data_IF_727669394325
#
_entry.id   IF_727669394325
#
_cell.length_a   1.000
_cell.length_b   1.000
_cell.length_c   1.000
_cell.angle_alpha   90.00
_cell.angle_beta   90.00
_cell.angle_gamma   90.00
#
_symmetry.space_group_name_H-M   'P 1'
#
loop_
_entity.id
_entity.type
_entity.pdbx_description
1 polymer ?
#
# COMPACT_ATOMS: atom_id res chain seq x y z
N UNK A 1 37.65 38.53 -21.30
CA UNK A 1 36.83 37.58 -22.12
C UNK A 1 37.61 36.18 -22.03
N UNK A 2 37.05 34.97 -21.79
CA UNK A 2 38.02 33.87 -21.87
C UNK A 2 38.59 33.03 -23.15
N UNK A 3 37.82 33.59 -23.91
CA UNK A 3 38.33 33.39 -25.45
C UNK A 3 40.12 34.19 -25.90
N UNK A 4 39.87 35.41 -25.81
CA UNK A 4 41.12 35.79 -25.39
C UNK A 4 42.18 35.39 -24.74
N UNK A 5 42.01 35.05 -23.38
CA UNK A 5 42.83 34.00 -22.94
C UNK A 5 43.45 32.65 -23.30
N UNK A 6 42.10 31.69 -23.56
CA UNK A 6 42.42 30.45 -23.85
C UNK A 6 43.66 30.38 -25.28
N UNK A 7 43.11 31.83 -26.71
CA UNK A 7 44.21 32.30 -27.26
C UNK A 7 46.00 32.42 -27.21
N UNK A 8 45.94 33.43 -26.01
CA UNK A 8 46.92 33.40 -25.35
C UNK A 8 47.94 32.84 -25.27
N UNK A 9 47.11 31.79 -23.96
CA UNK A 9 47.82 30.47 -23.46
C UNK A 9 48.19 29.61 -24.12
N UNK A 10 47.17 28.94 -25.14
CA UNK A 10 47.38 28.18 -25.73
C UNK A 10 49.13 28.75 -27.33
N UNK A 11 49.44 29.49 -27.40
CA UNK A 11 50.66 30.61 -27.56
C UNK A 11 51.71 29.58 -26.99
N UNK A 12 51.34 30.75 -25.23
CA UNK A 12 52.59 30.31 -24.88
C UNK A 12 52.79 29.10 -24.53
N UNK A 13 52.17 28.07 -24.86
CA UNK A 13 52.85 26.68 -24.74
C UNK A 13 52.79 26.17 -26.37
N UNK A 14 53.39 27.04 -27.12
CA UNK A 14 53.33 27.13 -28.66
C UNK A 14 52.64 25.87 -29.16
N UNK A 15 51.21 25.81 -29.47
CA UNK A 15 50.12 25.22 -29.35
C UNK A 15 49.55 25.40 -30.86
N UNK A 16 49.24 24.74 -31.71
CA UNK A 16 48.28 24.78 -33.15
C UNK A 16 46.31 24.55 -32.14
N UNK A 17 45.54 25.05 -32.89
CA UNK A 17 44.07 25.16 -32.75
C UNK A 17 43.93 23.66 -32.88
N UNK A 18 44.62 22.77 -33.89
CA UNK A 18 44.35 21.52 -34.28
C UNK A 18 45.01 20.58 -32.72
N UNK A 19 46.24 20.72 -31.93
CA UNK A 19 46.90 20.51 -31.51
C UNK A 19 45.94 20.19 -30.28
N UNK A 20 45.27 21.90 -29.90
CA UNK A 20 44.52 21.52 -28.39
C UNK A 20 43.32 21.11 -28.34
N UNK A 21 42.97 20.86 -29.65
CA UNK A 21 41.62 20.61 -30.02
C UNK A 21 41.43 18.53 -29.75
N UNK A 22 42.86 18.26 -30.26
CA UNK A 22 43.45 16.77 -30.31
C UNK A 22 43.27 16.64 -29.07
N UNK A 23 44.31 17.23 -28.24
CA UNK A 23 44.29 16.82 -26.40
C UNK A 23 43.08 17.23 -26.09
N UNK A 24 41.82 17.86 -26.16
CA UNK A 24 40.67 18.04 -25.11
C UNK A 24 39.71 17.21 -26.25
N UNK A 25 39.73 16.58 -26.71
CA UNK A 25 39.07 15.75 -27.79
C UNK A 25 37.46 16.25 -28.45
N UNK A 26 37.76 17.79 -29.27
CA UNK A 26 36.97 18.36 -29.79
C UNK A 26 37.35 18.69 -31.46
N UNK A 27 36.14 19.66 -32.05
CA UNK A 27 36.81 20.17 -33.08
C UNK A 27 37.69 20.95 -32.68
N UNK A 28 38.87 21.22 -33.91
CA UNK A 28 39.44 22.29 -34.60
C UNK A 28 38.18 23.78 -34.32
N UNK A 29 37.32 23.46 -34.94
CA UNK A 29 36.31 24.66 -35.07
C UNK A 29 35.76 24.98 -33.42
N UNK A 30 35.88 24.32 -33.14
CA UNK A 30 35.31 24.32 -31.70
C UNK A 30 36.05 25.19 -30.88
N UNK A 31 37.62 25.27 -30.78
CA UNK A 31 38.47 25.63 -30.31
C UNK A 31 39.14 27.19 -31.12
N UNK A 32 38.36 27.28 -32.01
CA UNK A 32 38.25 28.64 -33.04
C UNK A 32 37.54 29.62 -32.05
N UNK A 33 35.96 28.64 -32.21
CA UNK A 33 34.36 29.39 -31.51
C UNK A 33 35.29 30.22 -30.69
N UNK A 34 36.03 29.14 -29.05
CA UNK A 34 35.98 29.93 -27.99
C UNK A 34 37.23 30.73 -28.31
N UNK A 35 38.22 30.67 -28.91
CA UNK A 35 39.37 31.71 -29.15
C UNK A 35 38.82 33.21 -29.59
N UNK A 36 37.80 32.87 -30.38
CA UNK A 36 36.72 34.15 -30.90
C UNK A 36 35.43 34.61 -29.71
N UNK A 37 35.33 33.85 -28.93
CA UNK A 37 34.34 34.02 -27.88
C UNK A 37 32.38 34.08 -28.73
N UNK A 38 32.74 32.73 -29.61
CA UNK A 38 31.07 32.74 -30.12
C UNK A 38 30.71 31.95 -29.13
N UNK A 39 31.54 30.64 -28.45
CA UNK A 39 30.88 29.36 -27.62
C UNK A 39 32.07 29.69 -26.44
N UNK A 40 31.12 28.69 -25.17
CA UNK A 40 32.24 28.74 -24.34
C UNK A 40 32.42 27.15 -24.04
N UNK A 41 33.73 26.95 -23.48
CA UNK A 41 33.68 25.06 -23.03
C UNK A 41 33.22 25.40 -22.00
N UNK A 42 33.16 23.58 -22.26
CA UNK A 42 32.50 23.26 -20.85
C UNK A 42 32.57 23.13 -19.55
N UNK A 43 32.34 22.47 -18.54
CA UNK A 43 33.04 22.98 -16.85
C UNK A 43 34.47 21.41 -17.29
N UNK A 44 33.83 20.51 -17.82
CA UNK A 44 34.81 19.40 -18.09
C UNK A 44 36.05 19.92 -19.02
N UNK A 45 36.16 20.26 -20.08
CA UNK A 45 37.11 21.48 -20.88
C UNK A 45 37.34 21.85 -20.18
N UNK A 46 37.08 22.87 -19.58
CA UNK A 46 37.38 24.06 -18.79
C UNK A 46 38.83 23.47 -17.85
N UNK A 47 38.51 22.42 -17.14
CA UNK A 47 39.60 21.63 -16.28
C UNK A 47 40.69 21.55 -16.85
N UNK A 48 40.13 20.79 -18.00
CA UNK A 48 41.61 20.11 -18.83
C UNK A 48 42.15 21.33 -19.52
N UNK A 49 41.42 22.46 -20.13
CA UNK A 49 42.56 23.29 -20.29
C UNK A 49 43.06 23.98 -19.16
N UNK A 50 42.95 23.81 -18.21
CA UNK A 50 43.35 24.27 -17.03
C UNK A 50 44.54 24.01 -16.59
N UNK A 51 44.54 21.97 -17.02
CA UNK A 51 45.79 21.31 -16.72
C UNK A 51 46.82 21.53 -17.85
N UNK A 52 46.34 21.45 -19.14
CA UNK A 52 47.12 21.75 -19.87
C UNK A 52 48.11 23.13 -20.35
N UNK A 53 47.13 24.32 -19.79
CA UNK A 53 47.68 25.61 -20.02
C UNK A 53 48.67 25.96 -18.29
N UNK A 54 48.67 25.24 -17.33
CA UNK A 54 49.10 25.27 -16.21
C UNK A 54 48.48 26.65 -15.48
N UNK A 55 47.16 26.98 -15.88
CA UNK A 55 46.39 28.36 -15.13
C UNK A 55 45.76 27.58 -14.21
N UNK A 56 45.11 28.44 -13.43
CA UNK A 56 44.23 28.00 -12.18
C UNK A 56 42.85 28.43 -13.11
N UNK A 57 42.15 27.45 -12.83
CA UNK A 57 40.43 28.04 -13.32
C UNK A 57 40.21 29.44 -12.88
N UNK A 58 40.19 30.17 -11.64
CA UNK A 58 39.82 31.32 -10.98
C UNK A 58 40.97 32.31 -12.39
N UNK A 59 42.50 32.48 -12.48
CA UNK A 59 42.75 32.90 -13.62
C UNK A 59 41.83 32.40 -14.82
N UNK A 60 41.41 31.27 -15.61
CA UNK A 60 41.23 31.10 -17.00
C UNK A 60 39.58 31.91 -16.82
N UNK A 61 38.89 32.31 -15.73
CA UNK A 61 37.53 32.69 -15.49
C UNK A 61 37.55 34.03 -15.33
N UNK A 62 38.42 34.28 -14.56
CA UNK A 62 38.86 35.74 -13.82
C UNK A 62 37.93 37.10 -15.11
N UNK A 63 37.17 37.78 -14.25
CA UNK A 63 36.21 38.77 -15.42
C UNK A 63 35.32 38.18 -16.18
N UNK A 64 35.27 36.86 -16.30
CA UNK A 64 34.32 36.60 -17.38
C UNK A 64 33.15 36.11 -16.46
N UNK A 65 32.07 37.15 -16.19
CA UNK A 65 30.40 36.93 -15.05
C UNK A 65 29.71 35.99 -16.33
N UNK A 66 29.92 35.85 -17.55
CA UNK A 66 28.69 34.91 -18.46
C UNK A 66 28.94 33.50 -17.79
N UNK A 67 30.50 33.65 -18.27
CA UNK A 67 30.92 32.07 -17.91
C UNK A 67 30.75 31.28 -17.02
N UNK A 68 31.04 32.40 -15.98
CA UNK A 68 30.74 31.65 -14.38
C UNK A 68 29.47 31.23 -14.19
N UNK A 69 28.91 32.19 -14.46
CA UNK A 69 27.02 32.40 -14.45
C UNK A 69 26.69 31.28 -14.86
N UNK A 70 27.08 30.63 -16.28
CA UNK A 70 26.41 29.60 -17.31
C UNK A 70 27.16 27.85 -16.46
N UNK A 71 28.78 28.18 -16.20
CA UNK A 71 28.80 27.42 -15.08
C UNK A 71 27.85 26.61 -13.73
N UNK A 72 27.79 27.97 -13.38
CA UNK A 72 26.80 27.85 -11.99
C UNK A 72 25.90 27.14 -11.97
N UNK A 73 24.66 27.66 -13.31
CA UNK A 73 23.30 27.43 -14.21
C UNK A 73 23.82 25.70 -14.20
N UNK A 74 24.38 25.29 -14.84
CA UNK A 74 24.91 24.04 -15.40
C UNK A 74 25.05 22.92 -13.87
N UNK A 75 26.09 23.37 -12.97
CA UNK A 75 25.63 22.57 -11.59
C UNK A 75 24.81 22.83 -11.06
N UNK A 76 24.29 23.88 -11.08
CA UNK A 76 22.46 23.39 -10.24
C UNK A 76 21.66 22.63 -10.58
N UNK A 77 21.93 22.69 -11.90
CA UNK A 77 20.78 22.02 -12.67
C UNK A 77 21.21 20.54 -12.67
N UNK A 78 22.28 19.98 -12.43
CA UNK A 78 22.95 18.66 -12.39
C UNK A 78 22.43 18.20 -11.15
N UNK A 79 22.38 19.48 -10.19
CA UNK A 79 22.25 18.82 -8.73
C UNK A 79 20.72 18.64 -8.46
N UNK A 80 19.65 19.81 -9.19
CA UNK A 80 18.22 19.43 -8.90
C UNK A 80 17.68 18.03 -9.84
N UNK A 81 18.40 17.90 -11.05
CA UNK A 81 17.76 16.59 -11.39
C UNK A 81 18.78 15.18 -10.77
N UNK A 82 19.54 15.21 -9.99
CA UNK A 82 20.35 14.49 -8.79
C UNK A 82 19.06 13.98 -8.26
N UNK A 83 18.60 15.36 -7.38
CA UNK A 83 17.55 14.92 -6.27
C UNK A 83 16.52 14.69 -6.97
N UNK A 84 15.75 15.18 -8.34
CA UNK A 84 14.70 14.26 -8.66
C UNK A 84 15.05 12.65 -8.86
N UNK A 85 15.96 12.75 -9.53
CA UNK A 85 16.09 11.03 -9.76
C UNK A 85 16.29 9.77 -8.42
N UNK A 86 16.43 10.85 -7.36
CA UNK A 86 16.84 9.86 -6.06
C UNK A 86 15.70 10.13 -5.17
N UNK A 87 15.06 11.41 -5.62
CA UNK A 87 13.26 11.36 -4.83
C UNK A 87 12.06 10.23 -5.97
N UNK A 88 12.47 10.11 -7.10
CA UNK A 88 11.12 9.20 -7.58
C UNK A 88 11.64 7.78 -7.44
N UNK A 89 13.21 7.65 -7.32
CA UNK A 89 13.61 6.20 -6.36
C UNK A 89 13.04 5.83 -5.19
N UNK A 90 12.93 7.11 -4.32
CA UNK A 90 12.53 6.51 -3.10
C UNK A 90 11.06 6.74 -2.92
N UNK A 91 10.21 7.56 -3.67
CA UNK A 91 8.91 7.23 -3.91
C UNK A 91 8.35 5.75 -4.32
N UNK A 92 9.14 5.28 -5.64
CA UNK A 92 8.67 4.11 -5.81
C UNK A 92 9.14 3.09 -4.79
N UNK A 93 10.57 2.89 -4.21
CA UNK A 93 10.36 2.06 -3.44
C UNK A 93 8.94 2.05 -2.48
N UNK A 94 9.48 3.24 -1.51
CA UNK A 94 8.15 3.56 -0.86
C UNK A 94 6.61 2.75 -1.28
N UNK A 95 6.61 3.05 -2.64
CA UNK A 95 5.09 2.51 -2.89
C UNK A 95 5.04 0.70 -2.93
N UNK A 96 6.28 0.59 -3.48
CA UNK A 96 6.79 -1.52 -3.82
C UNK A 96 6.51 -1.76 -2.34
N UNK A 97 7.00 -1.17 -1.11
CA UNK A 97 6.79 -1.41 0.62
C UNK A 97 5.27 -1.55 1.03
N UNK A 98 4.90 -0.30 0.08
CA UNK A 98 3.51 -0.69 0.74
C UNK A 98 2.77 -1.90 0.02
N UNK A 99 2.77 -2.43 -1.14
CA UNK A 99 1.89 -3.50 -1.99
C UNK A 99 2.07 -4.63 -1.38
N UNK A 100 3.81 -4.54 -0.96
CA UNK A 100 4.26 -5.75 -0.37
C UNK A 100 3.85 -6.33 0.92
N UNK A 101 4.12 -4.72 2.05
CA UNK A 101 3.26 -5.06 3.23
C UNK A 101 1.61 -5.65 3.07
N UNK A 102 1.19 -5.00 2.06
CA UNK A 102 -0.15 -5.56 1.97
C UNK A 102 -0.70 -6.94 1.67
N UNK A 103 0.51 -7.12 0.38
CA UNK A 103 0.56 -8.51 0.20
C UNK A 103 0.56 -9.53 1.20
N UNK A 104 1.60 -9.45 2.23
CA UNK A 104 2.05 -10.54 2.89
C UNK A 104 0.86 -10.08 3.96
N UNK A 105 0.27 -8.75 4.44
CA UNK A 105 -0.99 -9.07 5.25
C UNK A 105 -2.36 -10.07 4.75
N UNK A 106 -2.60 -9.70 3.43
CA UNK A 106 -3.87 -11.05 2.76
C UNK A 106 -3.09 -12.26 2.91
N UNK A 107 -2.39 -12.04 2.38
CA UNK A 107 -1.46 -13.73 2.26
C UNK A 107 -1.15 -14.45 3.77
N UNK A 108 -1.28 -13.90 4.62
CA UNK A 108 -1.16 -14.50 6.23
C UNK A 108 -2.70 -15.07 6.26
N UNK A 109 -3.74 -14.11 6.26
CA UNK A 109 -5.20 -14.24 6.41
C UNK A 109 -5.66 -15.52 5.43
N UNK A 110 -5.19 -15.60 4.21
CA UNK A 110 -5.75 -16.61 3.29
C UNK A 110 -5.05 -17.35 3.91
N UNK A 111 -3.68 -18.04 4.37
CA UNK A 111 -3.20 -19.03 4.49
C UNK A 111 -3.75 -20.09 5.58
N UNK A 112 -3.50 -18.60 6.75
CA UNK A 112 -4.24 -19.45 8.12
C UNK A 112 -5.49 -20.38 8.26
N UNK A 113 -6.50 -19.77 7.14
CA UNK A 113 -7.79 -20.46 6.92
C UNK A 113 -7.46 -21.61 6.03
N UNK A 114 -6.73 -21.95 4.80
CA UNK A 114 -6.46 -22.41 4.35
C UNK A 114 -5.92 -24.13 4.94
N UNK A 115 -4.81 -23.75 6.16
CA UNK A 115 -3.54 -25.06 6.58
C UNK A 115 -5.01 -25.11 8.05
N UNK A 116 -5.89 -24.58 8.58
CA UNK A 116 -6.29 -24.93 9.96
C UNK A 116 -7.96 -25.28 9.61
N UNK A 117 -8.64 -25.13 8.27
CA UNK A 117 -10.27 -25.34 7.68
C UNK A 117 -10.32 -26.07 6.76
N UNK A 118 -11.43 -26.83 6.67
CA UNK A 118 -11.67 -27.71 5.50
C UNK A 118 -12.29 -27.00 4.76
N UNK A 119 -12.52 -27.13 3.03
CA UNK A 119 -12.59 -26.30 2.62
C UNK A 119 -14.62 -27.17 1.83
N UNK A 120 -15.44 -26.44 2.01
CA UNK A 120 -17.14 -27.28 1.80
C UNK A 120 -17.89 -26.29 1.01
N UNK A 121 -17.95 -26.66 -0.13
CA UNK A 121 -18.95 -25.91 -1.02
C UNK A 121 -17.89 -24.35 -1.03
N UNK A 122 -18.74 -23.39 -1.07
CA UNK A 122 -18.66 -21.63 -0.83
C UNK A 122 -17.76 -21.40 0.35
N UNK A 123 -17.95 -22.36 1.42
CA UNK A 123 -16.98 -21.75 2.81
C UNK A 123 -15.91 -22.90 2.80
N UNK A 124 -15.03 -21.78 4.41
CA UNK A 124 -14.07 -23.02 5.51
C UNK A 124 -14.86 -23.26 6.35
N UNK A 125 -14.74 -24.54 6.48
CA UNK A 125 -15.13 -25.21 7.73
C UNK A 125 -14.35 -25.80 9.06
N UNK A 126 -14.46 -25.63 10.17
CA UNK A 126 -13.64 -25.95 11.45
C UNK A 126 -14.84 -26.53 12.80
N UNK A 127 -14.03 -27.35 12.95
CA UNK A 127 -15.19 -27.81 13.95
C UNK A 127 -14.07 -28.02 15.45
N UNK A 128 -14.59 -27.64 16.01
CA UNK A 128 -13.96 -27.78 17.85
C UNK A 128 -14.81 -27.68 18.90
N UNK A 129 -14.69 -28.29 19.73
CA UNK A 129 -15.42 -28.08 21.04
C UNK A 129 -16.69 -28.20 21.06
N UNK A 130 -17.05 -29.22 20.23
CA UNK A 130 -18.69 -29.36 19.48
C UNK A 130 -19.56 -28.06 18.74
N UNK A 131 -18.44 -27.18 18.49
CA UNK A 131 -18.51 -25.81 17.52
C UNK A 131 -18.33 -26.04 16.38
N UNK A 132 -19.10 -26.07 15.23
CA UNK A 132 -18.92 -25.39 13.93
C UNK A 132 -18.54 -24.10 13.93
N UNK A 133 -17.59 -24.01 12.94
CA UNK A 133 -17.07 -22.73 12.51
C UNK A 133 -17.45 -22.93 11.02
N UNK A 134 -17.58 -21.39 10.52
CA UNK A 134 -17.79 -21.08 8.99
C UNK A 134 -17.44 -19.88 8.84
N UNK A 135 -16.34 -19.44 7.41
CA UNK A 135 -16.18 -18.30 6.92
C UNK A 135 -16.20 -18.27 5.35
N UNK A 136 -17.03 -17.51 4.51
CA UNK A 136 -16.91 -17.70 3.35
C UNK A 136 -15.82 -17.78 2.49
N UNK A 137 -15.24 -18.49 1.16
CA UNK A 137 -14.45 -18.02 0.61
C UNK A 137 -14.07 -17.18 -0.05
N UNK A 138 -12.87 -16.86 0.06
CA UNK A 138 -12.57 -15.34 -0.15
C UNK A 138 -11.68 -15.47 -1.98
N UNK A 139 -12.38 -14.56 -2.83
CA UNK A 139 -12.17 -14.40 -3.97
C UNK A 139 -10.33 -13.28 -4.04
N UNK A 140 -9.49 -14.22 -3.78
CA UNK A 140 -8.07 -13.76 -3.88
C UNK A 140 -7.76 -12.94 -5.19
N UNK A 141 -8.36 -12.76 -5.94
CA UNK A 141 -8.13 -11.78 -7.61
C UNK A 141 -9.04 -10.89 -7.46
N UNK A 142 -10.74 -10.40 -6.20
CA UNK A 142 -10.85 -9.37 -5.79
C UNK A 142 -10.22 -8.64 -5.52
N UNK A 143 -9.16 -8.85 -4.70
CA UNK A 143 -8.42 -7.86 -3.55
C UNK A 143 -7.89 -7.01 -4.73
N UNK A 144 -7.71 -6.76 -5.73
CA UNK A 144 -7.10 -5.72 -6.80
C UNK A 144 -8.01 -5.33 -7.91
N UNK A 145 -9.52 -6.35 -7.45
CA UNK A 145 -10.34 -4.94 -8.80
C UNK A 145 -10.82 -3.65 -7.74
N UNK A 146 -11.33 -4.17 -6.52
CA UNK A 146 -12.30 -2.95 -5.52
C UNK A 146 -12.08 -2.76 -4.30
N UNK A 147 -11.46 -3.35 -4.03
CA UNK A 147 -10.61 -3.33 -2.28
C UNK A 147 -9.12 -3.12 -2.34
N UNK A 148 -8.43 -2.38 -2.98
CA UNK A 148 -6.88 -2.26 -3.29
C UNK A 148 -6.80 -1.67 -1.81
N UNK A 149 -5.67 -1.78 -0.74
CA UNK A 149 -5.43 -1.15 0.50
C UNK A 149 -6.55 -0.74 1.54
N UNK A 150 -8.01 -1.74 1.00
CA UNK A 150 -8.68 -2.22 2.41
C UNK A 150 -8.44 -3.61 3.14
N UNK A 151 -8.26 -3.30 4.15
CA UNK A 151 -8.16 -4.53 5.52
C UNK A 151 -9.10 -5.29 4.81
N UNK A 152 -9.67 -6.18 4.16
CA UNK A 152 -10.87 -7.25 4.40
C UNK A 152 -10.88 -8.08 5.55
N UNK A 153 -11.81 -8.28 6.27
CA UNK A 153 -11.94 -9.07 7.37
C UNK A 153 -13.07 -10.31 7.04
N UNK A 154 -12.63 -11.48 7.38
CA UNK A 154 -13.23 -12.21 7.47
C UNK A 154 -14.17 -12.57 8.31
N UNK A 155 -15.71 -12.61 7.68
CA UNK A 155 -16.47 -12.94 8.69
C UNK A 155 -16.61 -14.43 9.47
N UNK A 156 -17.10 -14.67 10.60
CA UNK A 156 -17.05 -16.25 11.28
C UNK A 156 -18.52 -16.25 11.76
N UNK A 157 -18.92 -17.34 11.25
CA UNK A 157 -20.35 -17.50 11.81
C UNK A 157 -19.93 -19.02 12.75
N UNK A 158 -20.40 -19.73 13.70
CA UNK A 158 -20.14 -20.32 14.83
C UNK A 158 -21.67 -20.76 15.35
N UNK A 159 -22.32 -22.35 15.36
CA UNK A 159 -22.85 -22.73 15.23
C UNK A 159 -23.35 -23.82 16.58
N UNK A 160 -23.55 -24.23 17.69
CA UNK A 160 -23.42 -25.95 17.65
C UNK A 160 -23.80 -26.70 17.08
N UNK A 161 -22.74 -27.78 16.91
CA UNK A 161 -23.13 -29.06 15.81
C UNK A 161 -24.43 -29.78 16.57
N UNK A 162 -25.71 -29.65 15.75
CA UNK A 162 -26.74 -30.27 15.83
C UNK A 162 -26.68 -31.30 16.63
N UNK A 163 -27.11 -31.49 17.97
CA UNK A 163 -27.87 -32.85 18.10
C UNK A 163 -28.94 -33.44 18.36
N UNK A 164 -29.12 -34.17 17.79
CA UNK A 164 -29.65 -35.01 16.97
C UNK A 164 -31.37 -35.31 18.36
N UNK A 165 -30.98 -34.69 19.34
CA UNK A 165 -32.02 -35.06 20.67
C UNK A 165 -32.39 -33.92 20.95
N UNK A 166 -32.28 -32.41 20.25
CA UNK A 166 -33.61 -31.41 20.31
C UNK A 166 -34.26 -31.63 18.78
N UNK A 167 -35.52 -31.58 19.78
CA UNK A 167 -36.98 -31.01 18.47
C UNK A 167 -36.96 -30.02 17.80
N UNK A 168 -36.54 -30.03 16.57
CA UNK A 168 -36.01 -29.21 15.40
C UNK A 168 -36.03 -27.77 16.03
N UNK A 169 -35.97 -27.08 17.35
CA UNK A 169 -35.30 -26.08 17.41
C UNK A 169 -34.01 -25.99 16.95
N UNK A 170 -33.98 -24.98 16.07
CA UNK A 170 -32.41 -24.43 16.00
C UNK A 170 -31.48 -23.98 16.56
N UNK A 171 -30.21 -24.89 16.75
CA UNK A 171 -28.96 -24.60 17.38
C UNK A 171 -28.99 -23.12 17.49
N UNK A 172 -28.23 -22.29 18.69
CA UNK A 172 -27.96 -21.04 18.68
C UNK A 172 -26.58 -20.93 18.10
N UNK A 173 -26.99 -20.00 17.06
CA UNK A 173 -25.61 -19.26 16.39
C UNK A 173 -25.42 -17.79 16.52
N UNK A 174 -24.02 -17.79 16.06
CA UNK A 174 -23.57 -16.63 16.13
C UNK A 174 -22.76 -15.95 15.18
N UNK A 175 -22.63 -14.54 14.49
CA UNK A 175 -21.97 -14.63 13.45
C UNK A 175 -21.26 -12.95 13.78
N UNK A 176 -20.07 -13.09 13.86
CA UNK A 176 -19.02 -11.81 13.69
C UNK A 176 -18.70 -11.34 12.39
N UNK A 177 -19.40 -10.20 11.75
CA UNK A 177 -19.19 -9.51 10.65
C UNK A 177 -18.18 -8.85 10.60
N UNK A 178 -17.63 -8.54 8.95
CA UNK A 178 -16.19 -8.06 8.80
C UNK A 178 -16.00 -6.82 9.78
N UNK A 179 -16.64 -5.78 10.75
CA UNK A 179 -16.73 -4.66 11.25
C UNK A 179 -16.77 -5.03 12.92
N UNK A 180 -16.49 -6.39 13.28
CA UNK A 180 -16.97 -6.77 14.59
C UNK A 180 -18.41 -6.62 15.10
N UNK A 181 -19.08 -6.53 14.27
CA UNK A 181 -20.66 -6.43 14.89
C UNK A 181 -21.10 -8.30 14.62
N UNK A 182 -21.80 -8.01 15.94
CA UNK A 182 -22.54 -9.27 16.31
C UNK A 182 -23.74 -9.48 15.96
N UNK A 183 -23.63 -10.55 14.75
CA UNK A 183 -25.21 -11.19 14.50
C UNK A 183 -25.72 -12.58 15.18
N UNK A 184 -27.07 -12.18 15.44
CA UNK A 184 -28.13 -13.41 15.69
C UNK A 184 -28.79 -14.21 14.51
N UNK A 185 -29.04 -15.46 14.61
CA UNK A 185 -30.24 -15.90 13.88
C UNK A 185 -31.46 -16.29 14.88
N UNK A 186 -32.41 -15.87 14.41
CA UNK A 186 -33.58 -15.98 15.84
C UNK A 186 -34.56 -16.19 15.09
N UNK A 187 -34.76 -17.66 15.59
CA UNK A 187 -36.69 -18.17 14.80
C UNK A 187 -37.52 -17.21 15.68
N UNK A 188 -38.22 -16.87 14.52
CA UNK A 188 -39.92 -15.82 14.46
C UNK A 188 -40.67 -16.52 13.31
N UNK A 189 -41.23 -17.29 14.94
CA UNK A 189 -42.70 -17.94 13.83
C UNK A 189 -41.71 -19.05 13.26
N UNK A 190 -41.86 -18.91 11.38
CA UNK A 190 -41.38 -20.23 10.87
C UNK A 190 -40.44 -19.82 9.55
N UNK A 191 -39.51 -18.41 9.89
CA UNK A 191 -38.51 -17.73 9.30
C UNK A 191 -37.65 -17.66 10.60
N UNK A 192 -36.35 -17.44 9.77
CA UNK A 192 -35.27 -16.67 10.64
C UNK A 192 -34.97 -15.65 10.22
N UNK A 193 -34.74 -15.12 11.13
CA UNK A 193 -34.23 -13.31 11.29
C UNK A 193 -33.20 -13.29 11.73
N UNK A 194 -32.00 -12.20 11.33
CA UNK A 194 -30.60 -11.90 11.64
C UNK A 194 -31.02 -10.43 12.16
N UNK A 195 -30.61 -10.82 13.57
CA UNK A 195 -30.67 -9.88 14.56
C UNK A 195 -29.18 -8.82 14.92
N UNK A 196 -29.05 -8.10 15.09
CA UNK A 196 -27.46 -7.37 15.04
C UNK A 196 -28.06 -7.08 16.85
N UNK A 197 -26.84 -7.57 17.72
CA UNK A 197 -26.77 -7.57 19.23
C UNK A 197 -25.68 -6.96 19.71
N UNK A 198 -25.32 -6.32 21.01
CA UNK A 198 -23.95 -6.26 21.32
C UNK A 198 -23.44 -7.25 22.65
N UNK A 199 -22.58 -7.15 23.48
CA UNK A 199 -21.40 -7.96 23.56
C UNK A 199 -22.13 -8.36 24.94
N UNK A 200 -23.50 -8.15 25.20
CA UNK A 200 -24.17 -8.48 26.41
C UNK A 200 -25.19 -10.01 26.15
N UNK A 201 -25.76 -9.70 24.29
CA UNK A 201 -26.21 -10.14 23.54
C UNK A 201 -27.64 -9.18 23.85
N UNK A 202 -27.62 -8.27 23.79
CA UNK A 202 -28.78 -7.39 24.00
C UNK A 202 -28.97 -6.44 22.53
N UNK A 203 -30.35 -6.50 21.87
CA UNK A 203 -30.98 -5.98 20.79
C UNK A 203 -30.32 -4.20 20.71
N UNK A 204 -29.79 -4.43 19.68
CA UNK A 204 -28.89 -2.77 19.14
C UNK A 204 -29.96 -2.02 18.77
N UNK A 205 -30.70 -0.54 19.58
CA UNK A 205 -31.61 -0.30 18.99
C UNK A 205 -31.22 0.94 17.99
N UNK A 206 -30.40 0.77 17.04
CA UNK A 206 -29.89 2.04 16.11
C UNK A 206 -30.70 1.22 14.54
N UNK A 207 -31.95 1.54 14.27
CA UNK A 207 -32.80 1.85 13.38
C UNK A 207 -32.94 0.80 12.20
N UNK A 208 -32.01 -0.11 12.14
CA UNK A 208 -32.57 -1.10 10.78
C UNK A 208 -33.18 -2.13 12.09
N UNK A 209 -34.56 -2.49 11.29
CA UNK A 209 -35.67 -3.53 12.26
C UNK A 209 -34.73 -5.08 11.53
N UNK A 210 -34.59 -5.91 11.90
CA UNK A 210 -34.31 -6.87 12.02
C UNK A 210 -34.83 -7.46 9.91
N UNK A 211 -33.48 -7.44 9.65
CA UNK A 211 -33.54 -7.99 7.92
C UNK A 211 -33.82 -9.33 7.88
N UNK A 212 -34.75 -10.01 7.93
CA UNK A 212 -35.40 -11.16 7.69
C UNK A 212 -34.35 -11.12 6.38
N UNK A 213 -33.71 -12.64 5.81
CA UNK A 213 -33.08 -12.49 4.04
C UNK A 213 -34.33 -12.39 3.02
N UNK A 214 -35.72 -11.97 3.61
CA UNK A 214 -36.49 -10.84 2.40
C UNK A 214 -37.70 -10.49 2.85
N UNK A 215 -37.86 -10.06 4.35
CA UNK A 215 -39.02 -9.37 4.95
C UNK A 215 -38.45 -8.23 6.04
N UNK A 216 -39.05 -6.96 6.29
CA UNK A 216 -38.82 -6.48 6.98
C UNK A 216 -39.48 -7.07 8.95
N UNK A 217 -38.98 -6.76 10.05
CA UNK A 217 -39.82 -7.07 11.19
C UNK A 217 -40.61 -6.32 11.31
N UNK A 218 -41.94 -6.65 12.34
CA UNK A 218 -43.25 -6.35 13.07
C UNK A 218 -42.36 -5.97 14.22
N UNK A 219 -43.40 -4.87 14.87
CA UNK A 219 -43.16 -4.57 16.36
C UNK A 219 -43.08 -5.72 16.82
N UNK A 220 -44.19 -6.68 16.91
CA UNK A 220 -44.45 -7.77 17.72
C UNK A 220 -43.50 -8.77 17.37
N UNK A 221 -42.53 -8.78 16.55
CA UNK A 221 -41.28 -10.13 16.62
C UNK A 221 -40.24 -9.63 17.78
N UNK A 222 -40.59 -8.53 18.25
CA UNK A 222 -39.38 -7.92 18.85
C UNK A 222 -39.41 -8.45 20.87
N UNK A 223 -40.76 -8.61 20.48
CA UNK A 223 -40.66 -9.36 22.05
C UNK A 223 -40.42 -10.72 22.01
N UNK A 224 -40.88 -11.83 20.83
CA UNK A 224 -40.14 -13.02 20.31
C UNK A 224 -38.70 -12.89 20.98
N UNK A 225 -37.96 -11.57 20.01
CA UNK A 225 -36.53 -11.77 19.58
C UNK A 225 -35.87 -11.86 21.24
N UNK A 226 -36.58 -10.84 22.00
CA UNK A 226 -35.78 -10.40 23.49
C UNK A 226 -36.20 -12.21 24.46
N UNK A 227 -36.95 -12.67 24.24
CA UNK A 227 -37.52 -13.80 24.79
C UNK A 227 -36.15 -15.00 23.96
N UNK A 228 -36.18 -15.10 23.24
CA UNK A 228 -35.22 -15.82 22.43
C UNK A 228 -33.61 -15.64 22.75
N UNK A 229 -33.02 -14.66 22.69
CA UNK A 229 -32.37 -13.79 23.30
C UNK A 229 -31.88 -13.90 24.69
N UNK A 230 -32.65 -14.05 26.13
CA UNK A 230 -32.70 -13.94 27.00
C UNK A 230 -32.85 -15.61 27.36
N UNK A 231 -33.52 -16.74 27.05
CA UNK A 231 -33.26 -17.82 26.68
C UNK A 231 -31.72 -18.64 26.90
N UNK A 232 -31.19 -18.38 25.43
CA UNK A 232 -30.08 -18.75 25.20
C UNK A 232 -28.70 -17.37 25.43
N UNK A 233 -29.43 -16.61 26.27
CA UNK A 233 -27.71 -15.97 26.76
C UNK A 233 -26.43 -16.57 26.91
N UNK A 234 -26.84 -17.43 28.11
CA UNK A 234 -25.07 -17.48 28.26
C UNK A 234 -24.58 -18.61 27.36
N UNK A 235 -25.16 -19.78 26.47
CA UNK A 235 -24.90 -20.36 25.12
C UNK A 235 -24.35 -19.29 24.51
N UNK A 236 -25.12 -18.01 23.94
CA UNK A 236 -24.52 -16.95 22.47
C UNK A 236 -23.59 -15.99 23.77
N UNK A 237 -23.47 -15.73 24.49
CA UNK A 237 -21.83 -15.45 25.27
C UNK A 237 -20.93 -16.32 24.60
N UNK A 238 -21.27 -17.51 25.60
CA UNK A 238 -19.86 -18.59 25.30
C UNK A 238 -19.67 -18.78 23.80
N UNK A 239 -20.64 -18.69 22.92
CA UNK A 239 -20.40 -18.84 21.49
C UNK A 239 -19.75 -17.95 20.95
N UNK A 240 -19.91 -16.80 21.36
CA UNK A 240 -19.31 -15.00 20.94
C UNK A 240 -17.65 -15.28 21.28
N UNK A 241 -17.41 -15.99 22.62
CA UNK A 241 -16.15 -15.90 23.17
C UNK A 241 -15.39 -16.54 22.28
N UNK A 242 -15.79 -17.61 21.97
CA UNK A 242 -15.58 -18.63 21.45
C UNK A 242 -15.24 -18.40 19.88
N UNK A 243 -16.43 -17.73 18.98
CA UNK A 243 -16.46 -16.94 17.61
C UNK A 243 -15.16 -15.80 17.12
N UNK A 244 -15.23 -15.16 18.31
CA UNK A 244 -14.18 -13.92 18.63
C UNK A 244 -12.63 -13.91 18.68
N UNK A 245 -12.39 -15.40 19.54
CA UNK A 245 -10.92 -15.39 19.20
C UNK A 245 -11.07 -16.21 17.85
N UNK A 246 -11.37 -17.14 17.18
CA UNK A 246 -11.42 -17.69 15.92
C UNK A 246 -11.60 -16.03 15.24
N UNK A 247 -12.28 -15.33 14.88
CA UNK A 247 -12.13 -13.94 14.05
C UNK A 247 -11.08 -13.47 14.33
N UNK A 248 -10.48 -13.15 15.46
CA UNK A 248 -8.92 -12.92 15.68
C UNK A 248 -7.74 -13.58 15.24
N UNK A 249 -7.90 -14.59 15.41
CA UNK A 249 -6.71 -15.75 14.38
C UNK A 249 -6.60 -15.55 13.09
N UNK A 250 -7.67 -15.35 12.54
CA UNK A 250 -8.09 -15.22 11.39
C UNK A 250 -7.65 -13.93 10.34
N UNK A 251 -7.95 -12.59 11.42
CA UNK A 251 -7.76 -11.35 10.83
C UNK A 251 -6.90 -10.80 11.34
N UNK A 252 -5.67 -11.42 12.23
CA UNK A 252 -4.72 -10.72 12.83
C UNK A 252 -3.44 -10.03 11.63
#
# INVERSE_FOLDING_TARGET
MIGKRLKTARKQKELTQQEVAEIVHVSRATVSSWEVGRTYPGLDVLVELSELYELSLDTLLKEDMKMVEQVSKEVKQKRIYKRIVVGTGIILMLFLLINLWWYVMNYRQYNYVKENWREEGSSYVMQSDGIEYSTPKFDHAALFRNHYLKKETLPVWAVYVEDDSKDGEPSPNISLSAKGKINVLVPIGKVLGLVQVDSKMELMGDGEMPVYLDFIAHPEDLERINEYLDKNKSELELLHEHAAKQYELINR
#
